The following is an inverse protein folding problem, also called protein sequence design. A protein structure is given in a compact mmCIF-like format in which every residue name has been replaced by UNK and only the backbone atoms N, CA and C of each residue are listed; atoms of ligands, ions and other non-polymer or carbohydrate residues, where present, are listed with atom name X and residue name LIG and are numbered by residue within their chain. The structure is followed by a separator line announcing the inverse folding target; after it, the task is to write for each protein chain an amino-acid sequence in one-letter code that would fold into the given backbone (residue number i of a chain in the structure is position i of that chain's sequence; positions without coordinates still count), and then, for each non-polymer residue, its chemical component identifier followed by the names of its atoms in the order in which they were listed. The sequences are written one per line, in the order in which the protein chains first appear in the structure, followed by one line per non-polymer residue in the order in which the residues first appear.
data_IF_478842523767
#
_entry.id   IF_478842523767
#
_cell.length_a   1.000
_cell.length_b   1.000
_cell.length_c   1.000
_cell.angle_alpha   90.00
_cell.angle_beta   90.00
_cell.angle_gamma   90.00
#
_symmetry.space_group_name_H-M   'P 1'
#
loop_
_entity.id
_entity.type
_entity.pdbx_description
1 polymer ?
#
# COMPACT_ATOMS: atom_id res chain seq x y z
N UNK A 1 -46.38 8.77 18.66
CA UNK A 1 -46.19 7.58 17.32
C UNK A 1 -45.12 7.46 16.94
N UNK A 2 -44.15 6.34 16.56
CA UNK A 2 -44.80 4.86 16.49
C UNK A 2 -43.40 3.85 16.98
N UNK A 3 -43.68 2.90 17.74
CA UNK A 3 -43.22 1.81 18.45
C UNK A 3 -43.82 0.90 17.10
N UNK A 4 -42.88 -0.52 16.89
CA UNK A 4 -43.38 -1.50 16.46
C UNK A 4 -42.45 -2.66 15.79
N UNK A 5 -42.44 -3.69 17.40
CA UNK A 5 -41.75 -4.35 17.30
C UNK A 5 -42.11 -5.44 16.28
N UNK A 6 -41.07 -6.51 15.48
CA UNK A 6 -41.84 -7.41 15.21
C UNK A 6 -40.48 -8.78 15.44
N UNK A 7 -40.50 -9.62 16.26
CA UNK A 7 -39.36 -10.91 16.23
C UNK A 7 -40.11 -11.78 15.26
N UNK A 8 -39.26 -12.90 15.37
CA UNK A 8 -39.30 -14.63 15.12
C UNK A 8 -38.45 -14.95 13.60
N UNK A 9 -38.26 -15.62 13.72
CA UNK A 9 -37.19 -17.10 14.62
C UNK A 9 -36.65 -18.42 13.40
N UNK A 10 -36.11 -19.32 14.17
CA UNK A 10 -36.01 -20.67 13.79
C UNK A 10 -34.22 -20.58 13.26
N UNK A 11 -33.25 -21.39 13.75
CA UNK A 11 -32.93 -22.43 14.92
C UNK A 11 -32.99 -23.67 13.82
N UNK A 12 -32.28 -24.20 13.57
CA UNK A 12 -32.17 -26.30 13.26
C UNK A 12 -30.87 -25.95 14.30
N UNK A 13 -30.19 -26.57 14.93
CA UNK A 13 -29.48 -27.74 15.09
C UNK A 13 -29.50 -29.24 14.46
N UNK A 14 -28.43 -29.98 14.56
CA UNK A 14 -28.21 -31.23 14.70
C UNK A 14 -27.00 -31.59 15.10
N UNK A 15 -26.94 -32.31 16.18
CA UNK A 15 -25.83 -33.18 16.22
C UNK A 15 -26.26 -34.93 15.87
N UNK A 16 -25.71 -35.81 15.59
CA UNK A 16 -25.87 -37.02 16.10
C UNK A 16 -24.35 -37.87 15.78
N UNK A 17 -23.42 -38.09 16.59
CA UNK A 17 -23.05 -39.48 17.40
C UNK A 17 -21.92 -40.55 16.03
N UNK A 18 -21.26 -41.15 16.64
CA UNK A 18 -20.83 -42.37 16.26
C UNK A 18 -19.94 -43.43 14.75
N UNK A 19 -18.95 -43.06 14.96
CA UNK A 19 -18.69 -44.64 15.44
C UNK A 19 -16.75 -44.61 15.33
N UNK A 20 -16.29 -45.51 16.23
CA UNK A 20 -15.09 -45.95 16.09
C UNK A 20 -14.71 -47.16 14.88
N UNK A 21 -13.55 -47.16 14.62
CA UNK A 21 -12.91 -48.27 13.84
C UNK A 21 -11.38 -48.03 14.18
N UNK A 22 -10.73 -48.84 14.78
CA UNK A 22 -9.20 -49.32 14.95
C UNK A 22 -8.48 -49.70 13.33
N UNK A 23 -7.85 -49.03 13.15
CA UNK A 23 -6.83 -49.66 12.03
C UNK A 23 -5.35 -49.25 12.07
N UNK A 24 -4.46 -50.08 12.54
CA UNK A 24 -3.24 -50.27 12.36
C UNK A 24 -2.78 -50.40 11.45
N UNK A 25 -2.03 -48.94 10.47
CA UNK A 25 -1.04 -49.07 9.43
C UNK A 25 0.03 -48.44 9.42
N UNK A 26 1.15 -48.86 9.89
CA UNK A 26 2.83 -48.23 10.16
C UNK A 26 2.72 -48.45 8.54
N UNK A 27 3.48 -47.09 7.59
CA UNK A 27 4.10 -47.58 6.49
C UNK A 27 4.92 -46.19 6.70
N UNK A 28 5.85 -45.87 6.99
CA UNK A 28 6.98 -44.95 7.02
C UNK A 28 7.04 -44.37 5.18
N UNK A 29 7.04 -43.39 5.27
CA UNK A 29 8.15 -42.74 4.12
C UNK A 29 8.04 -40.80 4.21
N UNK A 30 9.17 -40.73 4.14
CA UNK A 30 9.52 -38.98 4.56
C UNK A 30 9.50 -38.35 3.33
N UNK A 31 8.32 -37.37 3.21
CA UNK A 31 8.23 -36.15 2.29
C UNK A 31 8.63 -35.43 2.76
N UNK A 32 9.65 -34.97 2.66
CA UNK A 32 9.82 -33.65 2.77
C UNK A 32 9.68 -32.76 2.59
N UNK A 33 8.90 -31.86 3.46
CA UNK A 33 8.12 -30.24 3.51
C UNK A 33 8.48 -29.11 3.22
N UNK A 34 9.17 -29.18 2.09
CA UNK A 34 9.74 -27.89 1.25
C UNK A 34 8.50 -27.36 0.68
N UNK A 35 7.59 -26.71 1.47
CA UNK A 35 6.76 -25.70 0.87
C UNK A 35 6.32 -24.37 2.05
N UNK A 36 6.30 -23.20 1.64
CA UNK A 36 6.03 -22.32 2.69
C UNK A 36 7.51 -21.50 3.46
N UNK A 37 8.27 -21.53 3.49
CA UNK A 37 9.26 -20.15 4.15
C UNK A 37 9.47 -19.61 3.34
N UNK A 38 9.17 -18.71 2.23
CA UNK A 38 9.62 -17.66 1.34
C UNK A 38 9.04 -16.23 1.22
N UNK A 39 7.87 -16.12 1.84
CA UNK A 39 6.96 -14.62 1.73
C UNK A 39 6.92 -14.21 3.08
N UNK A 40 7.40 -14.43 4.24
CA UNK A 40 7.27 -13.64 5.47
C UNK A 40 8.37 -13.41 6.23
N UNK A 41 9.45 -14.32 5.86
CA UNK A 41 11.42 -13.54 5.98
C UNK A 41 11.69 -12.40 5.34
N UNK A 42 10.61 -12.07 3.97
CA UNK A 42 11.50 -10.92 3.43
C UNK A 42 11.02 -9.46 3.86
N UNK A 43 10.30 -9.89 4.37
CA UNK A 43 9.78 -8.53 5.21
C UNK A 43 9.61 -8.11 7.22
N UNK A 44 10.96 -9.10 7.48
CA UNK A 44 11.16 -9.19 8.63
C UNK A 44 11.16 -8.13 9.77
N UNK A 45 11.40 -7.15 9.15
CA UNK A 45 11.75 -5.59 9.59
C UNK A 45 11.11 -4.53 9.21
N UNK A 46 9.88 -4.56 8.38
CA UNK A 46 9.15 -3.61 7.90
C UNK A 46 8.40 -2.89 9.02
N UNK A 47 8.88 -1.42 8.78
CA UNK A 47 7.76 -0.14 9.64
C UNK A 47 7.00 -0.17 8.80
N UNK A 48 5.69 0.42 9.32
CA UNK A 48 4.52 1.03 9.34
C UNK A 48 4.56 2.21 9.32
N UNK A 49 4.03 3.04 8.81
CA UNK A 49 4.30 4.86 8.42
C UNK A 49 2.57 5.55 8.02
N UNK A 50 2.50 6.15 9.54
CA UNK A 50 1.01 6.79 8.81
C UNK A 50 1.18 7.72 8.08
N UNK A 51 0.06 8.43 7.36
CA UNK A 51 0.46 9.48 6.45
C UNK A 51 -0.37 10.01 5.86
N UNK A 52 -0.80 11.77 6.44
CA UNK A 52 -1.89 12.11 5.44
C UNK A 52 -1.31 12.17 3.85
N UNK A 53 -2.62 12.13 2.90
CA UNK A 53 -2.61 12.56 1.38
C UNK A 53 -3.74 12.74 1.06
N UNK A 54 -3.96 14.22 0.46
CA UNK A 54 -4.28 14.96 -0.20
C UNK A 54 -5.30 14.08 -1.43
N UNK A 55 -6.56 14.33 -1.42
CA UNK A 55 -7.03 14.49 -3.03
C UNK A 55 -6.32 15.34 -4.02
N UNK A 56 -6.10 14.90 -5.56
CA UNK A 56 -6.78 13.74 -6.07
C UNK A 56 -6.17 12.40 -5.24
N UNK A 57 -4.72 12.32 -4.98
CA UNK A 57 -3.74 11.26 -4.96
C UNK A 57 -4.09 10.33 -3.89
N UNK A 58 -4.96 10.40 -2.84
CA UNK A 58 -5.18 9.64 -2.09
C UNK A 58 -6.60 8.85 -3.20
N UNK A 59 -7.51 9.38 -3.84
CA UNK A 59 -8.03 8.17 -4.53
C UNK A 59 -7.42 7.52 -5.79
N UNK A 60 -6.35 7.94 -6.57
CA UNK A 60 -5.85 7.48 -7.57
C UNK A 60 -4.89 6.45 -7.16
N UNK A 61 -4.31 6.69 -5.76
CA UNK A 61 -3.40 5.33 -5.35
C UNK A 61 -4.39 4.07 -4.72
N UNK A 62 -5.66 4.42 -4.19
CA UNK A 62 -6.66 3.59 -3.60
C UNK A 62 -7.58 2.94 -5.10
N UNK A 63 -7.72 3.63 -6.18
CA UNK A 63 -8.07 3.13 -7.38
C UNK A 63 -6.63 2.04 -8.15
N UNK A 64 -5.57 2.33 -7.47
CA UNK A 64 -4.27 1.82 -8.44
C UNK A 64 -4.10 2.13 -9.72
N UNK A 65 -4.50 3.62 -9.98
CA UNK A 65 -4.44 4.01 -11.30
C UNK A 65 -3.00 5.33 -10.69
N UNK A 66 -2.58 5.52 -9.79
CA UNK A 66 -1.64 6.34 -9.32
C UNK A 66 -0.54 4.95 -8.30
N UNK A 67 1.18 4.76 -8.76
CA UNK A 67 1.64 3.72 -8.44
C UNK A 67 2.97 4.05 -7.90
N UNK A 68 2.93 5.36 -8.01
CA UNK A 68 4.20 5.91 -7.92
C UNK A 68 4.11 7.26 -6.61
N UNK A 69 4.72 7.79 -5.67
CA UNK A 69 4.82 8.82 -4.76
C UNK A 69 5.86 9.51 -5.13
N UNK A 70 6.47 10.68 -5.40
CA UNK A 70 7.29 11.74 -5.62
C UNK A 70 7.45 12.84 -4.18
N UNK A 71 8.44 12.32 -3.90
CA UNK A 71 8.51 13.70 -2.08
C UNK A 71 10.19 13.95 -2.21
N UNK A 72 10.28 14.92 -1.59
CA UNK A 72 11.66 15.45 -1.29
C UNK A 72 12.26 14.47 -0.34
N UNK A 73 13.27 14.86 -0.52
CA UNK A 73 14.18 13.02 -0.14
C UNK A 73 14.68 13.80 1.54
N UNK A 74 13.96 13.51 2.05
CA UNK A 74 14.17 14.38 3.37
C UNK A 74 13.50 14.28 4.72
N UNK A 75 13.56 14.14 6.04
CA UNK A 75 13.11 13.53 7.19
C UNK A 75 12.35 12.16 7.17
N UNK A 76 11.30 11.89 7.24
CA UNK A 76 10.81 10.54 7.19
C UNK A 76 10.37 9.99 6.25
N UNK A 77 10.59 10.90 5.13
CA UNK A 77 10.67 10.17 4.06
C UNK A 77 12.25 9.47 3.25
N UNK A 78 13.31 10.31 3.55
CA UNK A 78 14.96 9.52 3.52
C UNK A 78 14.73 8.81 4.45
N UNK A 79 13.90 8.28 5.66
CA UNK A 79 14.27 6.93 6.14
C UNK A 79 13.36 5.67 5.30
N UNK A 80 12.60 6.03 4.78
CA UNK A 80 11.65 4.65 4.12
C UNK A 80 12.86 3.42 3.12
N UNK A 81 12.35 2.35 3.27
CA UNK A 81 13.08 1.23 2.37
C UNK A 81 11.90 0.31 1.97
N UNK A 82 13.11 -0.42 1.24
CA UNK A 82 11.60 -1.04 0.20
C UNK A 82 11.22 -2.62 1.12
N UNK A 83 9.86 -2.47 1.28
CA UNK A 83 9.27 -3.51 1.86
C UNK A 83 8.42 -2.87 2.86
N UNK A 84 8.86 -1.52 3.48
CA UNK A 84 8.18 -1.03 4.29
C UNK A 84 6.46 -0.65 3.65
N UNK A 85 5.46 -0.32 4.74
CA UNK A 85 4.19 -0.30 4.80
C UNK A 85 3.71 1.16 4.98
N UNK A 86 3.25 2.09 4.13
CA UNK A 86 2.74 2.79 4.68
C UNK A 86 0.90 3.32 4.40
N UNK A 87 0.35 3.47 5.19
CA UNK A 87 -1.15 3.65 5.80
C UNK A 87 -1.40 4.99 5.31
N UNK A 88 -1.93 5.44 4.25
CA UNK A 88 -2.31 6.55 3.77
C UNK A 88 -3.98 7.02 4.58
N UNK A 89 -4.17 8.00 5.21
CA UNK A 89 -5.48 8.67 5.14
C UNK A 89 -5.38 9.50 4.86
N UNK A 90 -6.25 9.84 4.24
CA UNK A 90 -7.44 11.03 4.16
C UNK A 90 -8.83 11.20 4.51
N UNK A 91 -9.52 13.14 5.04
CA UNK A 91 -10.93 12.66 5.69
C UNK A 91 -11.39 14.38 4.66
N UNK A 92 -11.37 14.29 3.41
CA UNK A 92 -11.71 14.95 2.63
C UNK A 92 -13.66 14.75 2.19
N UNK A 93 -13.54 13.38 2.52
CA UNK A 93 -15.24 12.98 2.45
C UNK A 93 -14.78 11.30 3.40
N UNK A 94 -15.46 12.06 4.45
CA UNK A 94 -15.04 10.88 5.82
C UNK A 94 -13.62 10.09 5.78
N UNK A 95 -13.46 9.80 6.93
CA UNK A 95 -12.23 8.87 6.74
C UNK A 95 -12.04 7.76 6.39
N UNK A 96 -10.94 7.59 5.41
CA UNK A 96 -10.70 6.62 4.59
C UNK A 96 -9.23 6.60 4.92
N UNK A 97 -8.64 5.12 4.98
CA UNK A 97 -7.54 4.57 5.56
C UNK A 97 -7.54 3.45 4.03
N UNK A 98 -6.14 3.60 3.45
CA UNK A 98 -5.19 2.33 2.46
C UNK A 98 -4.16 2.39 2.82
N UNK A 99 -4.18 0.70 2.62
CA UNK A 99 -2.30 0.38 3.12
C UNK A 99 -1.62 0.29 1.78
N UNK A 100 -0.37 0.78 1.27
CA UNK A 100 0.76 0.64 0.55
C UNK A 100 1.74 -0.52 1.01
N UNK A 101 2.35 -1.33 0.37
CA UNK A 101 3.61 -1.65 0.76
C UNK A 101 4.46 -0.90 -0.68
N UNK A 102 5.72 -0.18 -0.12
CA UNK A 102 7.09 0.02 -1.03
C UNK A 102 7.34 -1.18 -1.32
N UNK A 103 7.22 -0.84 -3.09
CA UNK A 103 8.12 -2.28 -4.03
C UNK A 103 9.53 -2.00 -4.65
N UNK A 104 9.54 -0.62 -4.30
CA UNK A 104 10.85 0.21 -4.97
C UNK A 104 10.93 1.65 -4.44
N UNK A 105 12.56 2.23 -3.92
CA UNK A 105 12.69 3.04 -3.77
C UNK A 105 13.75 3.47 -5.17
N UNK A 106 13.55 5.04 -5.57
CA UNK A 106 14.36 5.29 -6.61
C UNK A 106 14.73 7.02 -6.68
N UNK A 107 16.09 7.77 -6.23
CA UNK A 107 16.43 9.02 -5.96
C UNK A 107 16.97 9.77 -7.43
N UNK A 108 16.42 10.97 -7.21
CA UNK A 108 16.66 11.84 -8.64
C UNK A 108 16.83 13.19 -7.98
N UNK A 109 17.51 14.02 -8.92
CA UNK A 109 18.03 15.55 -8.64
C UNK A 109 16.76 16.44 -8.74
N UNK A 110 15.72 15.91 -8.86
CA UNK A 110 14.81 17.17 -9.22
C UNK A 110 13.79 16.01 -9.39
N UNK A 111 12.50 17.25 -9.21
CA UNK A 111 11.25 16.59 -9.68
C UNK A 111 10.86 16.24 -11.63
N UNK A 112 11.44 17.30 -11.94
CA UNK A 112 11.66 17.21 -13.68
C UNK A 112 12.06 15.96 -13.79
N UNK A 113 13.60 15.66 -13.38
CA UNK A 113 14.16 14.04 -13.69
C UNK A 113 13.42 13.36 -13.04
N UNK A 114 12.52 13.02 -11.86
CA UNK A 114 11.82 12.35 -11.45
C UNK A 114 10.79 11.64 -12.17
N UNK A 115 10.06 12.73 -12.54
CA UNK A 115 8.63 13.01 -13.69
C UNK A 115 9.03 12.35 -14.78
N UNK A 116 10.16 12.88 -15.55
CA UNK A 116 10.26 11.93 -17.05
C UNK A 116 10.68 10.97 -16.86
N UNK A 117 11.47 10.62 -15.74
CA UNK A 117 11.71 9.08 -15.74
C UNK A 117 10.85 8.11 -15.29
N UNK A 118 10.10 8.56 -14.48
CA UNK A 118 9.13 7.55 -13.48
C UNK A 118 8.50 7.30 -15.25
N UNK A 119 7.57 8.49 -16.23
CA UNK A 119 6.81 8.77 -17.35
C UNK A 119 7.48 7.35 -18.33
N UNK A 120 8.87 7.59 -18.55
CA UNK A 120 9.68 6.75 -19.53
C UNK A 120 9.57 5.37 -18.90
N UNK A 121 9.41 4.87 -17.66
CA UNK A 121 9.44 3.65 -17.42
C UNK A 121 8.12 2.94 -17.06
N UNK A 122 6.95 4.03 -17.90
CA UNK A 122 5.62 3.48 -17.70
C UNK A 122 4.71 3.85 -16.67
N UNK A 123 5.38 4.47 -15.39
CA UNK A 123 4.60 4.92 -14.48
C UNK A 123 4.00 6.44 -14.68
N UNK A 124 3.09 6.50 -13.61
CA UNK A 124 2.75 8.40 -14.12
C UNK A 124 2.18 8.69 -12.51
N UNK A 125 3.02 9.86 -12.22
CA UNK A 125 3.48 10.27 -10.56
C UNK A 125 2.21 11.08 -10.51
N UNK A 126 1.52 11.77 -11.83
CA UNK A 126 0.60 12.80 -11.89
C UNK A 126 -0.29 12.84 -12.38
N UNK A 127 -0.97 11.40 -12.51
CA UNK A 127 -2.43 11.01 -13.42
C UNK A 127 -3.19 12.60 -13.51
N UNK A 128 -3.40 13.00 -15.13
CA UNK A 128 -4.90 14.02 -15.38
C UNK A 128 -4.30 15.40 -15.90
N UNK A 129 -3.19 15.63 -15.14
CA UNK A 129 -2.24 17.27 -15.79
C UNK A 129 -1.57 16.74 -17.02
N UNK A 130 -2.20 18.05 -17.70
CA UNK A 130 -1.70 17.79 -19.25
C UNK A 130 -0.08 18.36 -19.54
N UNK A 131 0.78 18.99 -18.85
CA UNK A 131 2.18 19.37 -19.11
C UNK A 131 2.21 19.03 -17.98
N UNK A 132 3.92 19.31 -18.17
CA UNK A 132 5.10 18.84 -17.12
C UNK A 132 5.33 20.47 -15.78
N UNK A 133 4.36 21.58 -16.73
CA UNK A 133 4.82 22.72 -15.76
C UNK A 133 3.64 22.36 -14.88
N UNK A 134 2.22 22.33 -15.40
CA UNK A 134 1.26 21.70 -14.45
C UNK A 134 1.49 20.47 -12.76
N UNK A 135 2.72 19.76 -13.41
CA UNK A 135 2.86 18.89 -12.62
C UNK A 135 4.03 18.96 -11.97
N UNK A 136 5.31 19.95 -12.07
CA UNK A 136 5.92 20.68 -11.23
C UNK A 136 5.21 21.86 -10.58
N UNK A 137 4.00 22.42 -10.50
CA UNK A 137 3.19 23.38 -10.17
C UNK A 137 2.53 22.69 -8.80
N UNK A 138 2.11 21.36 -8.80
CA UNK A 138 1.96 21.14 -7.49
C UNK A 138 3.44 20.25 -6.08
N UNK A 139 4.50 19.97 -6.98
CA UNK A 139 5.68 20.10 -5.94
C UNK A 139 5.67 21.57 -5.52
N UNK A 140 5.89 22.44 -6.17
CA UNK A 140 6.52 24.06 -5.68
C UNK A 140 5.45 24.70 -5.54
N UNK A 141 4.34 23.56 -4.96
CA UNK A 141 3.63 24.63 -3.79
C UNK A 141 3.69 24.48 -1.96
N UNK A 142 4.87 23.09 -2.37
CA UNK A 142 5.43 22.60 -0.80
C UNK A 142 6.58 22.78 -0.52
N UNK A 143 7.63 22.73 -1.91
CA UNK A 143 8.97 22.61 -1.71
C UNK A 143 9.33 23.75 -2.76
N UNK A 144 10.62 24.44 -1.80
CA UNK A 144 11.24 25.90 -2.80
C UNK A 144 12.16 24.99 -3.89
N UNK A 145 13.34 25.42 -4.89
CA UNK A 145 13.92 25.39 -5.70
C UNK A 145 15.39 24.44 -4.72
N UNK A 146 15.58 25.59 -4.17
CA UNK A 146 16.79 25.40 -3.13
C UNK A 146 16.68 24.01 -2.53
N UNK A 147 15.64 23.94 -1.85
CA UNK A 147 15.29 22.34 -1.16
C UNK A 147 15.37 21.52 -1.85
N UNK A 148 15.10 21.25 -3.08
CA UNK A 148 15.09 20.56 -4.48
C UNK A 148 16.55 19.86 -4.83
N UNK A 149 17.33 20.85 -4.74
CA UNK A 149 18.72 21.27 -5.12
C UNK A 149 19.53 20.28 -3.97
N UNK A 150 19.17 20.90 -2.91
CA UNK A 150 20.24 19.98 -1.30
C UNK A 150 19.51 18.90 -1.26
N UNK A 151 18.16 18.61 -1.04
CA UNK A 151 17.79 17.03 -0.78
C UNK A 151 17.60 15.87 -2.05
N UNK A 152 17.41 16.60 -3.30
CA UNK A 152 17.09 15.82 -3.90
C UNK A 152 15.23 15.29 -4.01
N UNK A 153 14.83 14.31 -4.93
CA UNK A 153 13.89 13.81 -4.89
C UNK A 153 13.54 12.28 -4.78
N UNK A 154 12.71 11.40 -3.69
CA UNK A 154 12.66 10.10 -3.33
C UNK A 154 11.43 9.50 -4.46
N UNK A 155 11.12 8.50 -5.00
CA UNK A 155 10.36 8.02 -5.70
C UNK A 155 10.28 6.82 -4.90
N UNK A 156 9.02 6.87 -4.59
CA UNK A 156 8.33 5.67 -3.62
C UNK A 156 6.99 4.52 -4.72
N UNK A 157 7.89 3.67 -5.34
CA UNK A 157 6.76 3.02 -5.74
C UNK A 157 6.17 1.66 -5.10
N UNK A 158 5.01 2.46 -5.10
CA UNK A 158 3.54 1.35 -4.39
C UNK A 158 3.11 0.22 -5.17
N UNK A 159 2.31 -0.88 -3.98
CA UNK A 159 1.66 -1.84 -4.35
C UNK A 159 0.72 -1.95 -3.21
N UNK A 160 -0.67 -1.88 -3.89
CA UNK A 160 -2.01 -1.51 -2.20
C UNK A 160 -1.77 -3.46 -2.01
N UNK A 161 -2.07 -2.99 -0.74
CA UNK A 161 -2.45 -4.45 -0.05
C UNK A 161 -3.91 -4.52 -0.20
N UNK A 162 -4.44 -5.46 -0.56
CA UNK A 162 -5.90 -5.58 -0.39
C UNK A 162 -5.74 -6.69 0.41
#
# INVERSE_FOLDING_TARGET
MGNKLSRQSAIISNKDDNKEENGDNKNANGGVNKGNKSKNEKYKNSITYKMHLSEPWFSLISLGIKDVEGRLNRGKFAELKEGDIIEWNNEDFKLRIISTRIVKITKYKSFTEYIQKEKNKKHNPLPGLPSLDHELSVYYKYYSKEDEQQFGVIAIQLALIN
#
